data_IF_775335346940
#
_entry.id   IF_775335346940
#
_cell.length_a   1.000
_cell.length_b   1.000
_cell.length_c   1.000
_cell.angle_alpha   90.00
_cell.angle_beta   90.00
_cell.angle_gamma   90.00
#
_symmetry.space_group_name_H-M   'P 1'
#
loop_
_entity.id
_entity.type
_entity.pdbx_description
1 polymer ?
#
# COMPACT_ATOMS: atom_id res chain seq x y z
N UNK A 1 18.33 21.16 21.10
CA UNK A 1 18.18 19.64 20.72
C UNK A 1 16.34 20.05 20.54
N UNK A 2 15.35 20.74 20.79
CA UNK A 2 13.84 20.63 19.82
C UNK A 2 13.90 21.79 18.85
N UNK A 3 14.54 22.65 18.36
CA UNK A 3 13.90 23.67 17.06
C UNK A 3 14.59 22.53 16.23
N UNK A 4 15.32 21.62 15.70
CA UNK A 4 15.74 20.69 14.70
C UNK A 4 14.07 20.09 14.44
N UNK A 5 13.26 19.79 15.11
CA UNK A 5 12.04 18.87 15.13
C UNK A 5 10.41 20.05 14.71
N UNK A 6 11.17 20.78 15.46
CA UNK A 6 10.08 22.21 14.56
C UNK A 6 10.07 22.65 13.04
N UNK A 7 11.88 22.97 13.19
CA UNK A 7 12.45 23.56 11.47
C UNK A 7 11.96 22.02 10.23
N UNK A 8 12.19 21.09 10.80
CA UNK A 8 11.72 19.64 9.91
C UNK A 8 9.97 19.52 9.99
N UNK A 9 9.23 19.55 10.78
CA UNK A 9 7.58 19.94 10.74
C UNK A 9 7.28 20.92 9.75
N UNK A 10 7.73 21.91 9.99
CA UNK A 10 7.50 23.20 9.05
C UNK A 10 7.72 23.17 7.79
N UNK A 11 8.77 22.75 7.38
CA UNK A 11 9.44 22.22 6.12
C UNK A 11 8.48 21.26 5.49
N UNK A 12 7.99 19.82 6.20
CA UNK A 12 7.06 19.13 5.60
C UNK A 12 5.72 19.63 5.64
N UNK A 13 5.05 20.51 6.36
CA UNK A 13 4.01 21.46 5.69
C UNK A 13 4.00 22.10 4.97
N UNK A 14 5.34 22.83 4.12
CA UNK A 14 5.36 23.42 3.35
C UNK A 14 5.67 22.66 1.70
N UNK A 15 5.69 21.53 1.76
CA UNK A 15 5.75 20.26 0.37
C UNK A 15 4.48 20.13 0.39
N UNK A 16 4.30 20.37 -0.84
CA UNK A 16 3.32 20.20 -1.82
C UNK A 16 2.87 18.77 -1.61
N UNK A 17 1.58 18.14 -1.34
CA UNK A 17 0.63 17.02 -1.17
C UNK A 17 1.69 15.97 -2.31
N UNK A 18 1.34 16.41 -3.39
CA UNK A 18 1.79 15.67 -4.66
C UNK A 18 3.13 15.17 -4.56
N UNK A 19 4.24 15.61 -4.29
CA UNK A 19 5.52 15.13 -4.01
C UNK A 19 5.66 13.93 -2.81
N UNK A 20 4.60 14.24 -1.76
CA UNK A 20 4.92 13.30 -0.86
C UNK A 20 4.32 12.21 -0.99
N UNK A 21 2.92 11.65 -2.00
CA UNK A 21 2.47 10.98 -2.81
C UNK A 21 3.32 10.42 -3.51
N UNK A 22 4.16 10.84 -4.49
CA UNK A 22 5.00 10.78 -5.59
C UNK A 22 6.59 9.58 -4.22
N UNK A 23 6.18 9.94 -3.45
CA UNK A 23 7.59 9.67 -2.23
C UNK A 23 6.48 8.84 -1.61
N UNK A 24 6.08 8.27 -1.30
CA UNK A 24 5.08 7.14 -0.63
C UNK A 24 5.33 6.22 -1.80
N UNK A 25 4.81 6.71 -3.03
CA UNK A 25 4.91 5.68 -3.89
C UNK A 25 5.86 5.00 -4.66
N UNK A 26 6.73 5.63 -4.56
CA UNK A 26 8.47 5.11 -5.04
C UNK A 26 8.89 4.29 -3.22
N UNK A 27 8.71 4.37 -2.00
CA UNK A 27 9.22 3.77 -1.33
C UNK A 27 8.54 2.36 -0.87
N UNK A 28 6.92 2.65 -1.57
CA UNK A 28 5.94 1.47 -1.34
C UNK A 28 6.55 0.72 -2.60
N UNK A 29 6.74 0.99 -3.68
CA UNK A 29 7.37 0.17 -5.06
C UNK A 29 8.66 -0.33 -4.94
N UNK A 30 9.64 0.48 -4.40
CA UNK A 30 10.80 -0.25 -3.28
C UNK A 30 10.66 -1.41 -2.93
N UNK A 31 10.02 -1.25 -1.76
CA UNK A 31 9.45 -2.63 -0.52
C UNK A 31 9.09 -3.67 -1.64
N UNK A 32 8.09 -3.65 -2.21
CA UNK A 32 7.39 -4.22 -3.38
C UNK A 32 8.45 -5.21 -4.29
N UNK A 33 9.49 -4.15 -4.62
CA UNK A 33 10.05 -4.75 -5.52
C UNK A 33 11.08 -5.43 -5.38
N UNK A 34 11.80 -5.08 -4.15
CA UNK A 34 12.65 -5.87 -2.89
C UNK A 34 12.35 -7.30 -2.84
N UNK A 35 11.00 -7.68 -2.69
CA UNK A 35 10.36 -8.62 -2.04
C UNK A 35 10.11 -9.35 -3.42
N UNK A 36 10.00 -8.99 -4.44
CA UNK A 36 9.63 -9.58 -5.81
C UNK A 36 10.79 -10.09 -6.67
N UNK A 37 12.09 -9.58 -6.09
CA UNK A 37 12.96 -9.69 -6.62
C UNK A 37 14.05 -11.24 -5.97
N UNK A 38 13.28 -11.35 -4.62
CA UNK A 38 14.19 -12.81 -4.14
C UNK A 38 13.19 -14.14 -4.66
N UNK A 39 12.02 -13.61 -5.40
CA UNK A 39 11.19 -14.63 -6.37
C UNK A 39 11.61 -14.97 -7.74
N UNK A 40 12.31 -14.03 -7.90
CA UNK A 40 13.17 -13.73 -9.60
C UNK A 40 11.77 -13.73 -10.27
N UNK A 41 10.97 -12.68 -10.23
CA UNK A 41 9.66 -12.38 -10.98
C UNK A 41 10.43 -11.21 -11.78
N UNK A 42 9.66 -11.33 -13.06
CA UNK A 42 9.88 -10.27 -14.18
C UNK A 42 9.95 -8.77 -13.31
N UNK A 43 10.70 -7.68 -13.90
CA UNK A 43 10.80 -6.93 -13.02
C UNK A 43 9.74 -5.71 -13.97
N UNK A 44 9.83 -5.63 -15.35
CA UNK A 44 8.83 -4.63 -15.89
C UNK A 44 7.09 -5.24 -15.32
N UNK A 45 6.77 -6.85 -15.22
CA UNK A 45 5.70 -6.86 -14.78
C UNK A 45 5.41 -6.18 -13.54
N UNK A 46 6.21 -6.44 -12.86
CA UNK A 46 6.20 -5.90 -11.22
C UNK A 46 5.63 -4.28 -11.16
N UNK A 47 6.56 -3.48 -12.00
CA UNK A 47 6.56 -2.01 -11.89
C UNK A 47 4.87 -1.98 -12.59
N UNK A 48 3.97 -2.83 -13.74
CA UNK A 48 3.35 -2.48 -14.03
C UNK A 48 2.22 -2.65 -13.30
N UNK A 49 1.94 -4.27 -12.38
CA UNK A 49 0.98 -4.10 -11.69
C UNK A 49 0.65 -3.29 -10.58
N UNK A 50 2.17 -2.78 -9.98
CA UNK A 50 2.41 -1.61 -8.98
C UNK A 50 1.80 -0.58 -8.85
N UNK A 51 1.85 0.07 -10.30
CA UNK A 51 1.57 1.42 -11.21
C UNK A 51 0.00 1.14 -11.48
N UNK A 52 -0.23 0.70 -11.80
CA UNK A 52 -1.78 0.26 -12.17
C UNK A 52 -2.65 0.08 -11.07
N UNK A 53 -2.09 -0.48 -10.18
CA UNK A 53 -2.82 -0.94 -9.05
C UNK A 53 -2.94 0.21 -8.04
N UNK A 54 -1.45 1.19 -7.81
CA UNK A 54 -1.43 2.58 -7.17
C UNK A 54 -2.64 3.23 -7.70
N UNK A 55 -2.55 3.13 -8.72
CA UNK A 55 -3.62 4.48 -9.84
C UNK A 55 -4.80 3.92 -9.71
N UNK A 56 -5.65 3.37 -9.69
CA UNK A 56 -7.30 2.72 -9.55
C UNK A 56 -7.04 3.09 -8.23
N UNK A 57 -6.05 2.56 -7.11
CA UNK A 57 -6.27 2.63 -5.42
C UNK A 57 -6.82 3.99 -5.40
N UNK A 58 -5.68 5.24 -5.67
CA UNK A 58 -6.02 6.21 -5.82
C UNK A 58 -7.25 6.91 -6.43
N UNK A 59 -7.95 6.66 -7.17
CA UNK A 59 -9.00 6.47 -7.81
C UNK A 59 -10.28 6.59 -7.45
N UNK A 60 -10.03 5.12 -6.60
CA UNK A 60 -10.98 4.49 -5.84
C UNK A 60 -11.35 5.32 -4.17
N UNK A 61 -10.49 5.78 -3.78
CA UNK A 61 -9.86 6.51 -2.86
C UNK A 61 -10.45 7.90 -2.74
N UNK A 62 -10.46 8.58 -4.05
CA UNK A 62 -10.69 9.69 -4.93
C UNK A 62 -12.39 10.00 -4.89
N UNK A 63 -12.89 8.95 -4.96
CA UNK A 63 -14.48 8.36 -4.96
C UNK A 63 -15.04 8.44 -3.72
N UNK A 64 -14.51 7.91 -2.82
CA UNK A 64 -14.77 7.37 -1.14
C UNK A 64 -14.96 8.77 -0.73
N UNK A 65 -13.61 9.47 -0.79
CA UNK A 65 -13.58 10.67 -0.22
C UNK A 65 -14.83 11.69 -1.05
N UNK A 66 -15.29 11.64 -2.13
CA UNK A 66 -16.40 12.46 -2.55
C UNK A 66 -17.73 12.23 -2.26
N UNK A 67 -17.66 11.34 -1.68
CA UNK A 67 -18.88 10.44 -0.77
C UNK A 67 -18.85 10.64 0.08
N UNK A 68 -18.04 10.75 0.94
CA UNK A 68 -17.83 11.04 2.17
C UNK A 68 -17.87 12.63 2.52
N UNK A 69 -17.49 13.68 1.85
CA UNK A 69 -17.65 15.06 1.83
C UNK A 69 -19.20 15.41 0.76
N UNK A 70 -20.18 14.41 0.62
CA UNK A 70 -20.94 14.57 -0.72
C UNK A 70 -21.33 15.92 -0.65
N UNK A 71 -21.77 16.54 0.84
CA UNK A 71 -22.55 17.50 0.84
C UNK A 71 -21.91 18.81 0.61
N UNK A 72 -20.48 18.72 1.12
CA UNK A 72 -19.27 19.76 0.62
C UNK A 72 -19.49 19.70 -1.10
N UNK A 73 -19.23 18.54 -2.01
CA UNK A 73 -19.84 18.88 -3.14
C UNK A 73 -21.02 18.92 -3.78
N UNK A 74 -21.58 19.15 -3.02
CA UNK A 74 -22.79 19.28 -3.98
C UNK A 74 -23.00 20.71 -3.91
N UNK A 75 -22.44 21.80 -3.14
CA UNK A 75 -22.74 23.46 -2.96
C UNK A 75 -21.65 24.08 -4.41
N UNK A 76 -20.65 23.08 -4.87
CA UNK A 76 -19.95 23.44 -5.99
C UNK A 76 -21.27 23.24 -7.31
N UNK A 77 -20.83 24.56 -7.65
CA UNK A 77 -21.01 25.02 -9.03
C UNK A 77 -21.26 24.19 -10.39
N UNK A 78 -21.48 23.96 -11.11
CA UNK A 78 -21.20 23.20 -12.29
C UNK A 78 -20.89 23.50 -13.58
N UNK A 79 -19.85 23.97 -13.95
CA UNK A 79 -18.87 24.73 -14.82
C UNK A 79 -17.80 23.95 -15.42
N UNK A 80 -18.33 24.24 -16.52
CA UNK A 80 -16.96 22.99 -17.79
C UNK A 80 -15.96 23.31 -18.15
N UNK A 81 -15.85 25.06 -17.88
CA UNK A 81 -14.18 25.51 -18.07
C UNK A 81 -13.04 25.13 -16.65
N UNK A 82 -11.90 24.44 -17.12
CA UNK A 82 -11.17 24.55 -15.64
C UNK A 82 -10.65 25.40 -15.16
N UNK A 83 -11.41 26.54 -15.35
CA UNK A 83 -10.36 27.50 -14.87
C UNK A 83 -12.06 28.75 -14.62
N UNK A 84 -11.74 29.61 -13.41
CA UNK A 84 -12.41 30.89 -13.16
C UNK A 84 -11.32 32.28 -12.78
N UNK A 85 -12.33 33.08 -13.38
CA UNK A 85 -11.09 34.68 -13.16
C UNK A 85 -11.86 35.06 -12.29
N UNK A 86 -11.29 35.54 -10.66
CA UNK A 86 -11.48 36.67 -10.03
C UNK A 86 -10.79 37.79 -9.89
N UNK A 87 -11.37 38.95 -10.81
CA UNK A 87 -9.83 40.18 -10.69
C UNK A 87 -8.94 39.49 -11.29
N UNK A 88 -7.84 39.38 -10.89
CA UNK A 88 -6.81 39.27 -11.41
C UNK A 88 -6.30 38.13 -10.97
N UNK A 89 -6.84 37.45 -10.34
CA UNK A 89 -6.45 35.69 -10.03
C UNK A 89 -7.58 34.24 -10.68
N UNK A 90 -6.59 33.52 -11.14
CA UNK A 90 -7.19 32.30 -12.21
C UNK A 90 -6.94 31.39 -11.42
N UNK A 91 -7.73 31.05 -10.76
CA UNK A 91 -8.13 29.74 -10.49
C UNK A 91 -8.43 28.22 -10.74
N UNK A 92 -7.74 27.64 -11.04
CA UNK A 92 -8.07 26.27 -11.79
C UNK A 92 -8.40 25.02 -11.04
N UNK A 93 -9.51 24.28 -11.08
CA UNK A 93 -10.07 23.17 -11.22
C UNK A 93 -11.11 23.63 -9.78
N UNK A 94 -11.37 24.52 -9.50
CA UNK A 94 -12.58 25.03 -8.32
C UNK A 94 -13.85 24.26 -8.63
N UNK A 95 -14.21 24.50 -9.81
CA UNK A 95 -15.34 24.22 -10.02
C UNK A 95 -15.92 22.02 -10.51
N UNK A 96 -16.89 21.82 -10.19
CA UNK A 96 -17.23 20.92 -11.28
C UNK A 96 -17.48 20.72 -12.36
N UNK A 97 -17.23 19.68 -12.98
CA UNK A 97 -16.69 18.22 -12.86
C UNK A 97 -15.11 18.43 -12.18
N UNK A 98 -14.25 19.16 -12.51
CA UNK A 98 -13.02 19.32 -13.13
C UNK A 98 -12.55 18.93 -11.77
N UNK A 99 -12.81 19.64 -10.02
CA UNK A 99 -12.82 19.02 -8.79
C UNK A 99 -13.14 17.47 -8.19
N UNK A 100 -13.58 16.64 -8.93
CA UNK A 100 -13.59 15.48 -8.88
C UNK A 100 -11.96 15.16 -9.02
N UNK A 101 -11.45 15.58 -9.93
CA UNK A 101 -10.32 14.82 -10.46
C UNK A 101 -8.98 15.52 -9.94
N UNK A 102 -9.11 16.32 -8.98
CA UNK A 102 -8.03 17.60 -8.65
C UNK A 102 -7.67 16.19 -7.03
N UNK A 103 -6.47 15.44 -7.34
CA UNK A 103 -6.07 14.10 -6.58
C UNK A 103 -5.11 15.09 -5.78
N UNK A 104 -4.33 16.49 -6.21
CA UNK A 104 -2.97 17.02 -5.46
C UNK A 104 -4.08 17.94 -4.41
N UNK A 105 -5.17 18.12 -3.93
CA UNK A 105 -5.67 19.24 -3.14
C UNK A 105 -5.35 18.22 -1.77
N UNK A 106 -5.07 16.79 -1.69
CA UNK A 106 -4.78 15.96 -0.60
C UNK A 106 -6.14 15.45 0.03
N UNK A 107 -7.08 15.00 -0.77
CA UNK A 107 -8.61 14.91 -0.48
C UNK A 107 -8.66 13.38 -1.13
N UNK A 108 -7.86 12.60 -0.09
CA UNK A 108 -7.65 11.17 -0.56
C UNK A 108 -8.23 10.72 1.46
N UNK A 109 -9.07 9.65 0.67
CA UNK A 109 -9.14 8.16 1.96
C UNK A 109 -8.20 7.71 2.67
N UNK A 110 -7.12 7.63 3.02
CA UNK A 110 -6.15 6.65 3.18
C UNK A 110 -6.21 4.93 3.67
N UNK A 111 -7.46 5.24 3.95
CA UNK A 111 -8.00 3.26 4.40
C UNK A 111 -8.36 2.54 3.31
N UNK A 112 -9.28 4.21 2.33
CA UNK A 112 -9.24 3.49 0.89
C UNK A 112 -8.55 2.91 0.17
N UNK A 113 -7.14 4.21 0.21
CA UNK A 113 -5.57 3.62 -0.81
C UNK A 113 -5.40 2.43 -0.43
N UNK A 114 -5.66 2.42 0.91
CA UNK A 114 -5.08 1.04 1.33
C UNK A 114 -5.24 -0.20 1.22
N UNK A 115 -6.55 -0.24 1.45
CA UNK A 115 -7.57 -1.36 0.92
C UNK A 115 -7.70 -1.63 -0.15
N UNK A 116 -8.09 -0.78 -1.45
CA UNK A 116 -8.01 -0.83 -2.85
C UNK A 116 -6.53 -1.43 -3.51
N UNK A 117 -5.99 -0.48 -3.18
CA UNK A 117 -4.08 -1.38 -3.10
C UNK A 117 -3.64 -2.46 -2.67
N UNK A 118 -4.43 -3.02 -1.56
CA UNK A 118 -4.28 -4.44 -1.20
C UNK A 118 -5.21 -5.11 -2.21
N UNK A 119 -6.51 -5.04 -2.35
CA UNK A 119 -7.23 -5.95 -3.59
C UNK A 119 -6.44 -5.91 -4.89
N UNK A 120 -6.51 -5.02 -5.10
CA UNK A 120 -5.86 -4.75 -6.70
C UNK A 120 -4.56 -5.72 -6.59
N UNK A 121 -3.17 -5.19 -5.67
CA UNK A 121 -1.99 -6.38 -5.58
C UNK A 121 -2.73 -7.51 -5.67
N UNK A 122 -3.57 -7.90 -5.11
CA UNK A 122 -4.22 -9.47 -4.96
C UNK A 122 -4.57 -10.05 -6.09
N UNK A 123 -5.47 -9.22 -6.60
CA UNK A 123 -6.27 -9.62 -8.23
C UNK A 123 -5.13 -9.71 -9.34
N UNK A 124 -4.36 -8.62 -9.22
CA UNK A 124 -3.55 -8.97 -10.53
C UNK A 124 -2.56 -9.62 -10.08
N UNK A 125 -1.82 -10.14 -9.33
CA UNK A 125 -0.94 -11.26 -8.70
C UNK A 125 -1.59 -12.54 -8.94
N UNK A 126 -2.91 -12.89 -8.22
CA UNK A 126 -3.22 -14.09 -8.55
C UNK A 126 -3.67 -14.66 -9.74
N UNK A 127 -4.90 -13.36 -9.97
CA UNK A 127 -5.81 -13.88 -11.46
C UNK A 127 -4.81 -13.52 -12.48
N UNK A 128 -4.16 -12.41 -13.03
CA UNK A 128 -4.22 -11.97 -13.90
C UNK A 128 -2.61 -12.82 -14.71
N UNK A 129 -1.65 -12.47 -13.87
CA UNK A 129 -0.27 -12.98 -13.21
C UNK A 129 -0.15 -14.15 -13.15
N UNK A 130 -1.02 -15.43 -12.41
CA UNK A 130 -0.59 -16.17 -11.49
C UNK A 130 0.45 -16.44 -10.77
N UNK A 131 0.87 -15.76 -10.63
CA UNK A 131 1.96 -16.11 -9.52
C UNK A 131 1.85 -16.84 -8.21
N UNK A 132 2.50 -17.70 -7.51
CA UNK A 132 2.31 -18.32 -6.68
C UNK A 132 2.18 -17.35 -5.33
N UNK A 133 1.02 -17.00 -4.16
CA UNK A 133 0.83 -16.38 -3.37
C UNK A 133 2.01 -16.74 -1.94
N UNK A 134 2.73 -17.52 -2.17
CA UNK A 134 3.71 -17.64 -1.10
C UNK A 134 4.81 -16.82 -1.25
N UNK A 135 4.52 -16.01 -2.76
CA UNK A 135 5.70 -15.43 -3.29
C UNK A 135 5.22 -13.89 -2.97
N UNK A 136 4.10 -13.70 -2.94
CA UNK A 136 3.35 -12.06 -2.89
C UNK A 136 3.02 -12.01 -2.03
N UNK A 137 2.37 -12.77 -0.69
CA UNK A 137 1.79 -12.51 0.22
C UNK A 137 2.55 -11.40 0.93
N UNK A 138 3.64 -11.55 1.52
CA UNK A 138 4.41 -10.52 2.34
C UNK A 138 4.59 -9.56 1.25
N UNK A 139 5.57 -9.44 0.24
CA UNK A 139 5.31 -8.24 -0.74
C UNK A 139 4.70 -7.60 -0.41
N UNK A 140 3.11 -7.95 -1.07
CA UNK A 140 1.89 -7.11 -1.24
C UNK A 140 1.69 -6.69 0.05
N UNK A 141 1.50 -7.24 1.43
CA UNK A 141 1.23 -6.69 2.57
C UNK A 141 2.08 -5.27 3.09
N UNK A 142 3.78 -5.81 2.76
CA UNK A 142 4.35 -4.95 3.59
C UNK A 142 4.62 -3.34 3.16
N UNK A 143 4.85 -3.71 1.76
CA UNK A 143 4.21 -2.47 0.47
C UNK A 143 3.19 -1.87 0.84
N UNK A 144 2.31 -2.43 1.10
CA UNK A 144 0.96 -1.55 1.52
C UNK A 144 1.23 -0.90 2.82
N UNK A 145 1.62 -1.93 3.91
CA UNK A 145 1.80 -1.17 5.15
C UNK A 145 2.48 0.20 5.33
N UNK A 146 4.35 -0.24 4.49
CA UNK A 146 4.72 0.79 4.85
C UNK A 146 4.35 2.18 4.40
N UNK A 147 3.43 2.14 2.75
CA UNK A 147 3.27 3.19 2.59
C UNK A 147 1.52 3.73 3.79
N UNK A 148 0.81 2.51 4.37
CA UNK A 148 -0.03 3.46 5.53
C UNK A 148 0.76 4.50 6.80
N UNK A 149 1.54 3.22 7.34
CA UNK A 149 2.68 3.86 8.28
C UNK A 149 3.40 5.04 7.81
N UNK A 150 3.55 5.36 6.68
CA UNK A 150 4.66 6.69 6.31
C UNK A 150 3.13 7.68 6.25
N UNK A 151 2.20 7.08 5.68
CA UNK A 151 1.05 8.34 5.50
C UNK A 151 0.21 8.72 6.59
N UNK A 152 0.56 7.74 7.64
CA UNK A 152 -0.07 8.30 9.15
C UNK A 152 0.76 9.24 9.63
N UNK A 153 2.26 9.39 9.48
CA UNK A 153 2.97 9.68 9.73
C UNK A 153 2.96 11.27 9.12
N UNK A 154 3.00 11.20 7.93
CA UNK A 154 3.00 12.66 7.04
C UNK A 154 1.46 13.54 7.51
N UNK A 155 0.35 12.63 7.79
CA UNK A 155 -0.83 13.05 8.25
C UNK A 155 -0.63 13.87 9.73
N UNK A 156 -0.17 13.28 10.96
CA UNK A 156 0.58 13.50 12.14
C UNK A 156 0.87 14.59 11.83
N UNK A 157 1.95 14.99 10.93
CA UNK A 157 2.90 16.10 10.76
C UNK A 157 1.93 17.10 10.53
N UNK A 158 1.06 17.45 9.18
CA UNK A 158 0.44 18.29 8.85
C UNK A 158 -0.70 19.11 9.65
N UNK A 159 -1.60 17.52 9.96
CA UNK A 159 -2.52 18.17 11.46
C UNK A 159 -1.95 18.40 12.52
N UNK A 160 -0.82 18.37 13.57
CA UNK A 160 -0.70 18.24 14.53
C UNK A 160 -0.86 17.69 15.55
N UNK A 161 -1.47 16.34 15.05
CA UNK A 161 -2.03 15.29 15.80
C UNK A 161 -1.00 14.58 16.31
N UNK A 162 -0.23 14.41 17.09
CA UNK A 162 0.86 13.78 17.58
C UNK A 162 0.51 11.71 17.77
N UNK A 163 -0.53 11.74 17.98
CA UNK A 163 -1.37 10.19 18.01
C UNK A 163 -1.33 9.81 16.86
N UNK A 164 -1.82 10.64 15.18
CA UNK A 164 -1.15 9.64 14.52
C UNK A 164 0.37 9.23 14.03
N UNK A 165 1.29 10.06 14.65
CA UNK A 165 2.78 10.53 14.36
C UNK A 165 3.14 8.93 14.93
N UNK A 166 2.69 8.12 16.40
CA UNK A 166 2.36 7.65 17.12
C UNK A 166 2.18 6.22 16.07
N UNK A 167 1.40 6.56 15.93
CA UNK A 167 0.17 5.11 15.24
C UNK A 167 1.03 4.57 13.96
N UNK A 168 1.97 5.61 13.24
CA UNK A 168 2.61 5.59 11.80
C UNK A 168 3.70 4.95 12.38
N UNK A 169 4.71 5.33 13.56
CA UNK A 169 6.02 5.07 14.12
C UNK A 169 5.84 3.26 14.62
N UNK A 170 4.45 2.99 15.12
CA UNK A 170 4.33 1.83 15.42
C UNK A 170 4.26 0.51 14.43
N UNK A 171 3.46 1.11 13.48
CA UNK A 171 3.21 0.57 12.17
C UNK A 171 4.56 0.24 11.21
N UNK A 172 5.67 1.06 11.35
CA UNK A 172 7.07 0.78 10.73
C UNK A 172 8.06 0.13 11.56
N UNK A 173 7.86 0.23 12.76
CA UNK A 173 8.59 -0.46 13.65
C UNK A 173 8.25 -1.75 14.24
N UNK A 174 6.77 -2.64 13.74
CA UNK A 174 6.76 -3.58 13.58
C UNK A 174 6.87 -4.05 12.50
N UNK A 175 7.18 -3.35 10.94
CA UNK A 175 7.97 -3.85 9.38
C UNK A 175 9.65 -3.80 10.01
N UNK A 176 9.96 -3.17 10.83
CA UNK A 176 11.46 -3.36 10.85
C UNK A 176 11.99 -4.39 11.89
N UNK A 177 11.08 -4.42 12.73
CA UNK A 177 11.37 -5.89 13.67
C UNK A 177 10.97 -7.32 12.69
N UNK A 178 10.03 -7.03 11.65
CA UNK A 178 9.98 -8.10 10.61
C UNK A 178 11.24 -8.61 9.81
N UNK A 179 11.97 -7.69 9.42
CA UNK A 179 13.29 -7.72 8.83
C UNK A 179 14.05 -8.06 9.38
N UNK A 180 14.36 -7.57 10.75
CA UNK A 180 15.56 -7.94 11.68
C UNK A 180 15.03 -9.48 12.21
N UNK A 181 13.93 -9.68 12.19
CA UNK A 181 13.66 -11.20 12.73
C UNK A 181 13.80 -12.27 11.45
N UNK A 182 13.82 -12.08 10.51
CA UNK A 182 14.09 -12.51 9.01
C UNK A 182 15.73 -12.48 8.91
N UNK A 183 16.49 -11.68 8.94
CA UNK A 183 17.39 -11.48 9.14
C UNK A 183 18.51 -12.93 10.17
N UNK A 184 17.93 -12.22 11.36
CA UNK A 184 18.39 -13.50 12.32
C UNK A 184 18.00 -14.67 11.99
N UNK A 185 16.88 -15.33 11.58
CA UNK A 185 16.32 -16.58 10.99
C UNK A 185 17.07 -17.17 10.27
N UNK A 186 17.55 -16.56 9.01
CA UNK A 186 18.40 -16.46 7.76
C UNK A 186 19.77 -16.97 8.29
N UNK A 187 20.36 -16.31 9.33
CA UNK A 187 21.34 -16.71 10.18
C UNK A 187 21.67 -18.06 10.72
N UNK A 188 20.77 -18.42 11.47
CA UNK A 188 20.62 -19.51 12.27
C UNK A 188 20.08 -20.68 12.03
N UNK A 189 19.32 -20.61 10.92
CA UNK A 189 18.62 -22.05 10.62
C UNK A 189 19.41 -22.50 8.94
N UNK A 190 19.98 -23.19 9.15
CA UNK A 190 20.66 -23.87 8.30
C UNK A 190 20.51 -24.69 7.50
N UNK A 191 19.34 -25.12 7.95
CA UNK A 191 18.34 -26.14 6.67
C UNK A 191 17.23 -25.35 5.84
N UNK A 192 17.05 -25.17 4.73
CA UNK A 192 16.30 -24.61 3.75
C UNK A 192 15.05 -24.63 3.73
N UNK A 193 14.47 -25.83 4.34
CA UNK A 193 13.04 -26.28 4.68
C UNK A 193 12.35 -25.97 5.76
N UNK A 194 13.01 -25.99 7.00
CA UNK A 194 12.60 -25.04 8.32
C UNK A 194 12.62 -23.78 7.87
N UNK A 195 13.96 -23.37 7.50
CA UNK A 195 13.75 -21.91 7.27
C UNK A 195 12.41 -21.12 6.99
N UNK A 196 12.14 -22.07 5.38
CA UNK A 196 10.87 -21.56 5.25
C UNK A 196 9.81 -21.60 5.55
N UNK A 197 9.62 -22.67 6.28
CA UNK A 197 8.54 -23.11 7.27
C UNK A 197 8.18 -22.40 8.73
N UNK A 198 9.62 -21.56 9.30
CA UNK A 198 9.15 -21.05 10.50
C UNK A 198 9.34 -19.02 9.90
N UNK A 199 10.26 -18.95 8.60
CA UNK A 199 9.80 -17.65 8.03
C UNK A 199 8.21 -17.87 7.92
N UNK A 200 7.42 -18.31 7.08
CA UNK A 200 6.40 -18.48 6.49
C UNK A 200 5.05 -18.45 8.28
N UNK A 201 5.49 -18.88 9.21
CA UNK A 201 4.47 -18.83 10.20
C UNK A 201 4.65 -17.63 11.05
N UNK A 202 5.98 -17.71 11.21
CA UNK A 202 6.58 -16.31 12.26
C UNK A 202 5.83 -15.16 11.31
N UNK A 203 6.26 -14.44 9.85
CA UNK A 203 5.83 -13.68 9.39
C UNK A 203 4.07 -13.78 8.89
N UNK A 204 3.37 -14.92 9.53
CA UNK A 204 2.14 -14.61 9.48
C UNK A 204 1.32 -14.24 10.53
N UNK A 205 2.34 -14.81 11.75
CA UNK A 205 1.52 -14.22 12.44
C UNK A 205 1.90 -12.35 12.78
N UNK A 206 3.20 -12.10 12.58
CA UNK A 206 3.10 -10.94 12.70
C UNK A 206 2.14 -10.17 11.73
N UNK A 207 2.08 -10.40 10.32
CA UNK A 207 0.91 -10.11 9.29
C UNK A 207 -0.31 -9.63 10.53
N UNK A 208 -0.54 -11.33 11.18
CA UNK A 208 -1.75 -11.01 12.23
C UNK A 208 -2.19 -10.20 12.93
N UNK A 209 -0.61 -9.90 13.72
CA UNK A 209 -0.78 -8.73 15.12
C UNK A 209 -1.15 -7.52 14.51
N UNK A 210 -0.22 -7.12 13.25
CA UNK A 210 -0.22 -6.33 12.64
C UNK A 210 -1.21 -5.44 11.92
N UNK A 211 -2.51 -6.64 11.58
CA UNK A 211 -4.20 -6.51 11.07
C UNK A 211 -4.48 -5.83 12.48
N UNK A 212 -4.57 -7.00 13.91
CA UNK A 212 -5.50 -6.31 14.47
C UNK A 212 -5.18 -5.20 15.01
N UNK A 213 -3.71 -4.68 14.88
CA UNK A 213 -3.41 -3.04 15.58
C UNK A 213 -4.29 -2.35 14.63
N UNK A 214 -3.97 -2.79 13.01
CA UNK A 214 -4.51 -1.60 12.18
C UNK A 214 -6.09 -1.96 12.22
N UNK A 215 -6.71 -2.81 12.85
CA UNK A 215 -7.72 -2.72 12.85
C UNK A 215 -8.93 -2.26 14.12
N UNK A 216 -7.76 -2.16 14.76
CA UNK A 216 -8.13 -1.61 16.25
C UNK A 216 -8.10 -0.29 16.77
N UNK A 217 -6.75 0.54 15.53
CA UNK A 217 -6.93 1.77 15.35
C UNK A 217 -8.11 2.81 14.53
N UNK A 218 -8.35 2.17 14.15
CA UNK A 218 -10.21 2.39 13.01
C UNK A 218 -10.96 2.31 13.67
N UNK A 219 -10.87 1.24 13.89
CA UNK A 219 -12.60 0.74 15.31
C UNK A 219 -12.16 1.59 16.45
N UNK A 220 -11.29 2.11 16.94
CA UNK A 220 -11.04 3.31 17.93
C UNK A 220 -11.41 4.65 17.53
N UNK A 221 -11.51 4.80 16.31
CA UNK A 221 -11.66 6.17 15.96
C UNK A 221 -13.17 6.28 15.61
N UNK A 222 -14.34 7.49 15.93
CA UNK A 222 -15.65 7.32 15.19
C UNK A 222 -15.60 7.58 13.92
N UNK A 223 -16.05 6.34 13.14
CA UNK A 223 -15.58 6.18 11.63
C UNK A 223 -16.72 6.27 11.07
N UNK A 224 -17.28 6.63 9.83
CA UNK A 224 -18.24 6.74 9.49
C UNK A 224 -18.45 5.25 8.61
N UNK A 225 -20.31 5.14 8.52
CA UNK A 225 -20.15 3.20 7.59
C UNK A 225 -19.50 3.04 6.47
N UNK A 226 -18.76 3.95 5.99
CA UNK A 226 -18.07 3.52 4.51
C UNK A 226 -16.64 2.66 5.10
N UNK A 227 -15.75 3.43 6.25
CA UNK A 227 -14.76 3.40 6.32
C UNK A 227 -14.69 2.08 7.34
N UNK A 228 -16.12 1.96 8.54
CA UNK A 228 -16.39 0.58 8.76
C UNK A 228 -16.47 -0.79 7.98
N UNK A 229 -16.85 -0.53 6.58
CA UNK A 229 -17.03 -1.36 5.70
C UNK A 229 -15.69 -1.99 5.12
N UNK A 230 -14.69 -0.23 4.88
CA UNK A 230 -13.55 -0.83 4.27
C UNK A 230 -12.89 -1.64 5.60
N UNK A 231 -12.90 -1.66 6.96
CA UNK A 231 -12.04 -2.10 8.19
C UNK A 231 -12.60 -3.70 7.40
N UNK A 232 -13.79 -3.77 7.83
CA UNK A 232 -14.17 -5.20 7.68
C UNK A 232 -13.94 -5.90 6.34
N UNK A 233 -13.68 -5.27 5.17
CA UNK A 233 -13.57 -5.87 4.29
C UNK A 233 -11.72 -6.60 4.04
N UNK A 234 -10.83 -5.46 5.05
CA UNK A 234 -9.75 -5.73 5.47
C UNK A 234 -9.77 -6.73 6.09
N UNK A 235 -10.31 -6.59 7.39
CA UNK A 235 -9.96 -7.41 8.40
C UNK A 235 -10.27 -9.36 7.43
N UNK A 236 -11.52 -9.01 7.03
CA UNK A 236 -11.51 -10.65 6.24
C UNK A 236 -10.54 -11.03 4.88
N UNK A 237 -10.16 -9.92 4.51
CA UNK A 237 -9.10 -10.18 3.21
C UNK A 237 -7.54 -10.32 4.39
N UNK A 238 -7.64 -9.65 5.77
CA UNK A 238 -6.43 -10.62 6.60
C UNK A 238 -6.31 -12.04 6.19
N UNK A 239 -7.42 -12.63 7.12
CA UNK A 239 -7.68 -14.01 7.76
C UNK A 239 -7.51 -14.44 6.44
N UNK A 240 -8.41 -14.61 5.34
CA UNK A 240 -8.11 -15.40 3.90
C UNK A 240 -7.72 -15.93 4.00
N UNK A 241 -6.35 -14.36 3.28
CA UNK A 241 -5.43 -14.78 2.87
C UNK A 241 -4.41 -15.10 3.21
N UNK A 242 -4.37 -14.44 4.58
CA UNK A 242 -3.25 -15.78 5.74
C UNK A 242 -2.96 -17.06 5.63
N UNK A 243 -4.46 -17.61 5.45
CA UNK A 243 -5.09 -19.07 5.55
C UNK A 243 -4.34 -19.66 4.35
N UNK A 244 -4.66 -18.77 3.12
CA UNK A 244 -4.83 -19.23 1.73
C UNK A 244 -2.80 -19.42 1.29
N UNK A 245 -2.10 -18.39 1.96
CA UNK A 245 -0.67 -18.64 2.37
C UNK A 245 -0.04 -19.91 3.07
N UNK A 246 -0.84 -19.88 4.48
CA UNK A 246 -0.34 -21.16 4.85
C UNK A 246 -0.74 -22.17 3.91
N UNK A 247 -1.81 -22.51 3.63
CA UNK A 247 -1.94 -23.82 2.61
C UNK A 247 -1.07 -23.89 1.32
N UNK A 248 -0.88 -22.56 0.33
CA UNK A 248 0.49 -22.78 -0.29
C UNK A 248 1.54 -22.96 0.15
N UNK A 249 1.75 -23.00 1.11
CA UNK A 249 3.35 -22.75 1.79
C UNK A 249 3.68 -24.34 1.98
N UNK A 250 2.51 -25.27 2.50
CA UNK A 250 2.71 -26.58 2.70
C UNK A 250 2.47 -27.53 1.27
N UNK A 251 2.12 -27.23 -0.07
CA UNK A 251 2.15 -27.50 -0.65
C UNK A 251 3.38 -27.71 -1.64
N UNK A 252 3.46 -29.05 -1.95
CA UNK A 252 4.98 -29.57 -2.89
C UNK A 252 5.33 -29.07 -3.87
N UNK A 253 6.93 -28.83 -3.95
CA UNK A 253 7.61 -28.24 -5.02
C UNK A 253 7.73 -28.91 -5.94
N UNK A 254 6.38 -28.95 -6.98
CA UNK A 254 6.19 -28.91 -8.75
C UNK A 254 7.34 -28.30 -9.34
N UNK A 255 8.01 -28.88 -9.36
CA UNK A 255 9.19 -28.33 -10.84
C UNK A 255 9.10 -28.90 -11.80
N UNK A 256 8.08 -28.07 -12.75
CA UNK A 256 7.86 -28.17 -13.91
C UNK A 256 9.55 -28.03 -14.74
N UNK A 257 10.06 -28.84 -14.61
CA UNK A 257 11.58 -28.68 -16.06
C UNK A 257 10.93 -28.71 -17.75
N UNK A 258 10.92 -27.73 -17.46
CA UNK A 258 10.37 -26.78 -19.41
C UNK A 258 12.22 -27.38 -20.17
N UNK A 259 11.76 -28.57 -20.95
CA UNK A 259 13.17 -29.08 -21.60
C UNK A 259 12.68 -28.27 -22.51
N UNK A 260 14.03 -27.25 -22.45
CA UNK A 260 13.87 -26.24 -24.01
C UNK A 260 13.85 -27.09 -24.78
N UNK A 261 13.80 -27.81 -25.46
CA UNK A 261 14.69 -28.45 -26.68
C UNK A 261 14.10 -27.59 -27.95
N UNK A 262 15.45 -26.45 -27.85
CA UNK A 262 15.60 -25.92 -28.90
C UNK A 262 16.75 -26.53 -29.90
N UNK A 263 16.16 -27.73 -30.93
CA UNK A 263 17.29 -27.96 -32.05
C UNK A 263 17.86 -27.10 -32.32
N UNK A 264 19.52 -27.07 -32.09
CA UNK A 264 20.00 -26.25 -33.23
C UNK A 264 19.98 -26.49 -34.39
N UNK A 265 19.56 -26.27 -35.03
CA UNK A 265 19.55 -26.11 -36.77
C UNK A 265 20.97 -26.45 -37.09
N UNK A 266 21.75 -26.98 -37.62
CA UNK A 266 23.18 -26.78 -38.36
C UNK A 266 22.58 -26.82 -39.25
N UNK A 267 23.02 -25.72 -39.76
CA UNK A 267 22.90 -24.91 -41.10
C UNK A 267 24.33 -25.37 -41.70
N UNK A 268 24.63 -26.08 -42.61
CA UNK A 268 25.07 -26.26 -43.49
C UNK A 268 26.07 -25.63 -44.22
#
# INVERSE_FOLDING_TARGET
MKEWIYIVKDYIKSVHPLIVFMLLFLIGLFVFWRGCAESRKNRSSVFDIFLISSYISLLISRIVYIVLEWKTFSLYIWYWLPYEKYGDKIYLFRLLPWRFFSIWDGGLVILAVFVSLLLLLTLFSLVVKKWRWKHMFFPIYFSSTTMLGLSYIYTGITSGFNTWIYRGVVLIIIMGLFFLIFKFIYKIVKNPIYEKYILGYVGTLIVLLSSVYIVYLYLSDQLSIMEDVLVGIFMVWSLVMSYFFISDLRKARVSIKSVSTVRSVKVG
#
